data_IF_969396733694
#
_entry.id   IF_969396733694
#
_cell.length_a   1.000
_cell.length_b   1.000
_cell.length_c   1.000
_cell.angle_alpha   90.00
_cell.angle_beta   90.00
_cell.angle_gamma   90.00
#
_symmetry.space_group_name_H-M   'P 1'
#
loop_
_entity.id
_entity.type
_entity.pdbx_description
1 polymer ?
#
# COMPACT_ATOMS: atom_id res chain seq x y z
N UNK A 1 -66.99 11.33 2.65
CA UNK A 1 -65.88 10.89 3.04
C UNK A 1 -65.55 10.11 1.75
N UNK A 2 -64.72 10.94 0.88
CA UNK A 2 -64.28 10.39 -0.26
C UNK A 2 -62.64 9.29 -0.33
N UNK A 3 -62.46 8.29 -0.57
CA UNK A 3 -61.35 7.71 -0.42
C UNK A 3 -60.52 7.84 -1.79
N UNK A 4 -59.42 8.91 -1.73
CA UNK A 4 -58.68 8.74 -3.18
C UNK A 4 -57.92 7.51 -3.32
N UNK A 5 -58.12 6.54 -4.04
CA UNK A 5 -57.38 5.56 -4.98
C UNK A 5 -56.32 6.32 -5.77
N UNK A 6 -55.26 5.99 -5.16
CA UNK A 6 -53.64 6.55 -5.87
C UNK A 6 -53.30 5.28 -6.77
N UNK A 7 -53.43 5.78 -8.47
CA UNK A 7 -52.52 5.39 -9.20
C UNK A 7 -51.67 4.43 -8.96
N UNK A 8 -51.47 3.04 -9.34
CA UNK A 8 -50.15 2.14 -9.11
C UNK A 8 -49.40 2.57 -10.49
N UNK A 9 -48.31 3.12 -9.80
CA UNK A 9 -46.82 3.67 -10.80
C UNK A 9 -46.28 2.30 -11.71
N UNK A 10 -46.72 2.47 -12.75
CA UNK A 10 -46.08 1.22 -13.78
C UNK A 10 -44.24 1.76 -14.45
N UNK A 11 -43.40 2.34 -13.33
CA UNK A 11 -42.33 2.31 -13.57
C UNK A 11 -41.28 1.53 -12.89
N UNK A 12 -41.54 0.40 -12.73
CA UNK A 12 -40.45 -0.63 -11.66
C UNK A 12 -40.45 -1.69 -13.38
N UNK A 13 -39.36 -1.81 -13.71
CA UNK A 13 -38.71 -2.53 -15.09
C UNK A 13 -39.32 -3.93 -14.38
N UNK A 14 -40.53 -5.39 -14.48
CA UNK A 14 -40.45 -6.33 -14.39
C UNK A 14 -39.21 -6.70 -14.28
N UNK A 15 -37.80 -6.70 -13.55
CA UNK A 15 -36.91 -8.09 -13.59
C UNK A 15 -37.37 -9.15 -14.35
N UNK A 16 -36.72 -9.87 -14.97
CA UNK A 16 -37.25 -10.81 -15.73
C UNK A 16 -36.21 -11.97 -15.43
N UNK A 17 -36.56 -12.89 -14.39
CA UNK A 17 -35.98 -13.67 -13.58
C UNK A 17 -35.05 -14.64 -13.97
N UNK A 18 -34.24 -14.14 -14.60
CA UNK A 18 -33.10 -14.56 -15.16
C UNK A 18 -32.36 -15.79 -14.36
N UNK A 19 -32.48 -17.10 -14.71
CA UNK A 19 -31.97 -17.98 -14.61
C UNK A 19 -30.60 -18.24 -14.59
N UNK A 20 -29.85 -17.02 -13.54
CA UNK A 20 -28.21 -17.35 -14.12
C UNK A 20 -28.03 -18.81 -13.17
N UNK A 21 -27.50 -19.57 -13.53
CA UNK A 21 -26.85 -20.83 -12.84
C UNK A 21 -25.79 -19.98 -11.96
N UNK A 22 -26.10 -20.12 -10.51
CA UNK A 22 -25.30 -19.98 -9.40
C UNK A 22 -24.10 -20.84 -9.15
N UNK A 23 -23.08 -20.68 -10.56
CA UNK A 23 -21.83 -21.05 -10.47
C UNK A 23 -21.06 -20.33 -9.25
N UNK A 24 -20.74 -20.44 -8.42
CA UNK A 24 -20.38 -20.15 -6.70
C UNK A 24 -19.07 -19.45 -7.38
N UNK A 25 -18.57 -18.37 -7.80
CA UNK A 25 -17.49 -17.94 -8.15
C UNK A 25 -16.19 -17.98 -7.51
N UNK A 26 -16.42 -18.37 -5.77
CA UNK A 26 -15.42 -19.05 -5.37
C UNK A 26 -15.03 -20.27 -5.33
N UNK A 27 -16.15 -21.30 -6.18
CA UNK A 27 -15.63 -22.53 -6.57
C UNK A 27 -14.86 -22.47 -7.29
N UNK A 28 -15.20 -21.85 -8.62
CA UNK A 28 -15.19 -21.67 -9.72
C UNK A 28 -13.61 -21.20 -9.09
N UNK A 29 -13.06 -20.05 -8.82
CA UNK A 29 -12.20 -19.48 -8.48
C UNK A 29 -10.86 -20.39 -7.64
N UNK A 30 -11.11 -21.51 -6.99
CA UNK A 30 -10.21 -21.85 -6.06
C UNK A 30 -9.99 -23.44 -7.16
N UNK A 31 -10.79 -23.90 -7.68
CA UNK A 31 -10.62 -24.65 -8.91
C UNK A 31 -9.41 -23.96 -10.26
N UNK A 32 -9.53 -23.09 -10.39
CA UNK A 32 -8.77 -22.33 -11.57
C UNK A 32 -7.40 -21.97 -10.67
N UNK A 33 -6.98 -21.66 -9.74
CA UNK A 33 -6.19 -21.40 -8.91
C UNK A 33 -5.13 -22.69 -8.78
N UNK A 34 -6.00 -23.75 -8.33
CA UNK A 34 -5.44 -25.36 -8.61
C UNK A 34 -4.80 -25.90 -9.94
N UNK A 35 -5.31 -25.19 -10.73
CA UNK A 35 -5.29 -25.34 -12.49
C UNK A 35 -3.85 -24.67 -12.49
N UNK A 36 -3.69 -23.67 -12.40
CA UNK A 36 -2.95 -22.72 -12.72
C UNK A 36 -1.67 -23.08 -11.90
N UNK A 37 -1.63 -23.42 -10.97
CA UNK A 37 -0.23 -23.82 -9.85
C UNK A 37 0.09 -25.07 -10.91
N UNK A 38 -0.51 -25.92 -11.02
CA UNK A 38 -0.45 -27.32 -11.96
C UNK A 38 0.27 -26.86 -13.34
N UNK A 39 -0.07 -26.11 -14.01
CA UNK A 39 -0.06 -25.71 -15.43
C UNK A 39 1.31 -25.03 -15.32
N UNK A 40 1.70 -24.17 -14.31
CA UNK A 40 2.99 -23.25 -14.13
C UNK A 40 4.31 -24.45 -13.29
N UNK A 41 3.78 -25.41 -13.31
CA UNK A 41 5.02 -26.45 -12.43
C UNK A 41 5.42 -27.58 -13.83
N UNK A 42 6.69 -27.21 -13.89
CA UNK A 42 7.53 -28.23 -15.24
C UNK A 42 7.32 -29.91 -15.27
N UNK A 43 6.81 -30.06 -13.68
CA UNK A 43 6.27 -31.37 -13.46
C UNK A 43 4.96 -31.99 -14.02
N UNK A 44 4.31 -30.54 -14.92
CA UNK A 44 2.86 -30.98 -15.60
C UNK A 44 3.75 -31.30 -17.26
N UNK A 45 4.47 -30.37 -17.61
CA UNK A 45 5.11 -31.04 -18.96
C UNK A 45 5.91 -32.13 -18.94
N UNK A 46 6.48 -32.51 -17.99
CA UNK A 46 7.17 -34.28 -17.44
C UNK A 46 5.57 -35.16 -18.02
N UNK A 47 5.05 -35.12 -17.05
CA UNK A 47 3.69 -35.88 -17.26
C UNK A 47 3.16 -36.14 -18.63
N UNK A 48 2.97 -35.19 -18.90
CA UNK A 48 2.27 -34.85 -20.62
C UNK A 48 3.51 -35.61 -21.62
N UNK A 49 4.79 -35.56 -21.44
CA UNK A 49 5.65 -35.88 -21.99
C UNK A 49 5.86 -37.70 -22.35
N UNK A 50 5.53 -38.11 -20.82
CA UNK A 50 5.69 -39.84 -20.84
C UNK A 50 4.05 -40.41 -21.36
N UNK A 51 3.05 -39.71 -21.16
CA UNK A 51 1.59 -39.56 -22.18
C UNK A 51 1.62 -40.05 -22.99
N UNK A 52 2.32 -38.93 -23.89
CA UNK A 52 2.11 -39.06 -25.63
C UNK A 52 3.45 -40.20 -25.70
N UNK A 53 4.60 -40.59 -24.86
CA UNK A 53 5.58 -41.59 -25.55
C UNK A 53 5.12 -43.16 -25.43
N UNK A 54 4.44 -42.84 -23.89
CA UNK A 54 3.47 -44.01 -23.88
C UNK A 54 2.62 -44.56 -24.79
N UNK A 55 1.53 -43.80 -25.22
CA UNK A 55 0.54 -43.60 -26.24
C UNK A 55 1.35 -44.02 -27.54
N UNK A 56 2.57 -43.67 -28.00
CA UNK A 56 2.97 -44.00 -29.14
C UNK A 56 3.57 -45.44 -29.36
N UNK A 57 4.27 -45.78 -27.85
CA UNK A 57 4.69 -46.96 -27.93
C UNK A 57 3.34 -47.68 -27.71
N UNK A 58 2.30 -47.68 -27.37
CA UNK A 58 1.13 -48.68 -27.19
C UNK A 58 0.55 -48.75 -28.71
N UNK A 59 0.44 -47.55 -29.66
CA UNK A 59 -0.03 -47.70 -30.72
C UNK A 59 1.44 -48.48 -31.74
N UNK A 60 2.44 -48.30 -31.52
CA UNK A 60 3.01 -49.29 -32.25
C UNK A 60 3.01 -50.71 -32.02
N UNK A 61 2.86 -50.94 -30.72
CA UNK A 61 3.28 -51.97 -30.45
C UNK A 61 1.30 -52.95 -30.63
N UNK A 62 0.67 -51.89 -31.18
CA UNK A 62 -1.00 -52.49 -31.33
C UNK A 62 -0.81 -52.48 -32.97
N UNK A 63 0.14 -52.15 -33.57
CA UNK A 63 0.22 -51.84 -35.42
C UNK A 63 -0.40 -53.20 -35.76
N UNK A 64 -0.32 -54.58 -34.91
CA UNK A 64 -0.54 -55.34 -35.53
C UNK A 64 -2.32 -55.86 -35.57
N UNK A 65 -2.81 -55.11 -35.12
CA UNK A 65 -4.44 -54.95 -35.26
C UNK A 65 -4.77 -53.69 -36.00
N UNK A 66 -4.13 -53.18 -36.64
CA UNK A 66 -4.27 -51.80 -37.38
C UNK A 66 -5.76 -50.94 -36.77
N UNK A 67 -5.36 -50.31 -35.30
CA UNK A 67 -6.07 -49.48 -34.39
C UNK A 67 -5.82 -48.39 -35.17
N UNK A 68 -4.56 -47.94 -35.02
CA UNK A 68 -4.49 -46.62 -36.31
C UNK A 68 -3.19 -46.33 -36.79
N UNK A 69 -2.98 -46.80 -37.77
CA UNK A 69 -2.25 -46.79 -38.76
C UNK A 69 -1.44 -45.17 -38.96
N UNK A 70 -0.10 -45.11 -39.53
CA UNK A 70 0.52 -44.20 -39.47
C UNK A 70 0.16 -43.21 -40.72
N UNK A 71 -0.75 -41.86 -40.10
CA UNK A 71 -0.29 -40.96 -39.82
C UNK A 71 -1.04 -40.90 -38.05
N UNK A 72 -1.02 -41.23 -37.02
CA UNK A 72 -2.04 -41.77 -36.23
C UNK A 72 -3.29 -40.65 -36.12
N UNK A 73 -4.59 -40.82 -37.16
CA UNK A 73 -5.14 -39.96 -36.96
C UNK A 73 -6.07 -39.84 -35.58
N UNK A 74 -6.02 -40.56 -34.61
CA UNK A 74 -6.74 -40.31 -33.38
C UNK A 74 -6.04 -39.77 -32.52
N UNK A 75 -4.83 -39.80 -32.52
CA UNK A 75 -3.53 -38.93 -31.72
C UNK A 75 -3.96 -37.54 -32.18
N UNK A 76 -3.55 -37.33 -33.48
CA UNK A 76 -3.99 -35.79 -34.05
C UNK A 76 -5.54 -35.21 -34.02
N UNK A 77 -6.47 -36.11 -33.80
CA UNK A 77 -7.65 -35.60 -33.55
C UNK A 77 -7.94 -35.49 -32.14
N UNK A 78 -7.34 -36.09 -30.86
CA UNK A 78 -7.05 -36.15 -29.69
C UNK A 78 -5.99 -34.65 -29.68
N UNK A 79 -5.47 -34.37 -29.83
CA UNK A 79 -4.39 -33.20 -29.62
C UNK A 79 -5.04 -32.20 -30.40
N UNK A 80 -5.77 -32.02 -31.12
CA UNK A 80 -6.49 -30.86 -31.72
C UNK A 80 -7.60 -30.81 -31.02
N UNK A 81 -8.58 -31.52 -30.77
CA UNK A 81 -9.17 -30.84 -29.58
C UNK A 81 -8.68 -30.93 -28.30
N UNK A 82 -7.57 -31.10 -27.98
CA UNK A 82 -7.00 -30.31 -26.64
C UNK A 82 -6.80 -29.05 -26.94
N UNK A 83 -5.90 -28.83 -27.55
CA UNK A 83 -5.63 -27.44 -28.25
C UNK A 83 -6.97 -26.38 -28.16
N UNK A 84 -7.70 -26.98 -29.30
CA UNK A 84 -9.43 -26.37 -29.15
C UNK A 84 -10.01 -25.64 -28.05
N UNK A 85 -9.71 -26.57 -26.63
CA UNK A 85 -10.90 -26.72 -25.61
C UNK A 85 -9.94 -25.77 -24.40
N UNK A 86 -8.48 -26.05 -24.83
CA UNK A 86 -7.12 -24.97 -24.08
C UNK A 86 -7.34 -23.56 -24.24
N UNK A 87 -8.13 -23.24 -25.65
CA UNK A 87 -8.28 -22.05 -25.61
C UNK A 87 -9.44 -21.30 -25.38
N UNK A 88 -10.50 -21.70 -24.56
CA UNK A 88 -11.36 -20.89 -24.21
C UNK A 88 -10.95 -21.00 -22.51
N UNK A 89 -10.49 -22.19 -21.66
CA UNK A 89 -9.98 -22.22 -20.63
C UNK A 89 -9.23 -20.89 -20.58
N UNK A 90 -7.92 -21.09 -21.13
CA UNK A 90 -7.00 -19.59 -20.93
C UNK A 90 -7.62 -18.44 -20.84
N UNK A 91 -8.41 -17.83 -21.89
CA UNK A 91 -8.84 -17.13 -21.81
C UNK A 91 -9.82 -16.46 -21.26
N UNK A 92 -10.41 -17.62 -19.64
CA UNK A 92 -11.28 -17.33 -18.54
C UNK A 92 -10.09 -17.24 -17.33
N UNK A 93 -8.93 -18.12 -17.66
CA UNK A 93 -7.85 -17.51 -16.64
C UNK A 93 -7.28 -16.76 -17.11
N UNK A 94 -7.23 -16.10 -18.26
CA UNK A 94 -6.64 -14.19 -18.50
C UNK A 94 -7.61 -13.36 -18.03
N UNK A 95 -9.03 -13.26 -18.33
CA UNK A 95 -9.74 -12.46 -17.96
C UNK A 95 -10.29 -12.44 -16.31
N UNK A 96 -9.46 -13.29 -15.14
CA UNK A 96 -8.96 -13.43 -14.15
C UNK A 96 -7.76 -12.47 -13.74
N UNK A 97 -7.15 -13.03 -14.37
CA UNK A 97 -5.49 -12.83 -13.86
C UNK A 97 -5.88 -11.00 -14.42
N UNK A 98 -6.46 -10.30 -15.14
CA UNK A 98 -6.48 -9.57 -15.53
C UNK A 98 -7.51 -8.19 -14.37
N UNK A 99 -8.34 -9.42 -14.26
CA UNK A 99 -9.35 -8.56 -13.18
C UNK A 99 -8.22 -8.39 -12.00
N UNK A 100 -7.61 -9.25 -11.48
CA UNK A 100 -6.99 -9.23 -10.12
C UNK A 100 -6.00 -8.18 -10.66
N UNK A 101 -5.24 -8.12 -11.28
CA UNK A 101 -3.93 -7.35 -11.52
C UNK A 101 -4.49 -5.99 -11.87
N UNK A 102 -5.81 -5.27 -12.68
CA UNK A 102 -6.35 -4.04 -12.34
C UNK A 102 -6.99 -4.09 -11.19
N UNK A 103 -7.66 -4.48 -10.19
CA UNK A 103 -7.96 -4.44 -8.51
C UNK A 103 -6.72 -4.00 -7.78
N UNK A 104 -5.31 -4.59 -7.99
CA UNK A 104 -4.29 -4.25 -7.55
C UNK A 104 -3.65 -3.09 -8.00
N UNK A 105 -3.73 -3.04 -9.23
CA UNK A 105 -3.57 -1.53 -9.58
C UNK A 105 -3.67 -0.53 -9.32
N UNK A 106 -5.03 -0.29 -9.27
CA UNK A 106 -5.96 0.84 -8.76
C UNK A 106 -5.82 0.61 -7.15
N UNK A 107 -5.86 -0.47 -6.22
CA UNK A 107 -4.75 -0.13 -4.69
C UNK A 107 -3.86 0.72 -4.25
N UNK A 108 -2.50 0.46 -5.87
CA UNK A 108 -1.46 0.76 -5.72
C UNK A 108 -1.69 2.04 -5.76
N UNK A 109 -2.62 2.84 -7.04
CA UNK A 109 -2.29 4.02 -6.96
C UNK A 109 -3.00 4.86 -5.93
N UNK A 110 -4.22 4.26 -5.52
CA UNK A 110 -4.82 5.11 -3.66
C UNK A 110 -3.84 5.62 -2.96
N UNK A 111 -2.97 3.96 -2.59
CA UNK A 111 -2.03 4.01 -2.06
C UNK A 111 -0.85 5.38 -2.06
N UNK A 112 -0.79 5.46 -3.21
CA UNK A 112 0.25 6.20 -3.72
C UNK A 112 -0.29 7.81 -4.12
N UNK A 113 -1.34 7.76 -3.85
CA UNK A 113 -1.94 9.08 -3.62
C UNK A 113 -2.45 9.83 -2.48
N UNK A 114 -2.63 8.29 -1.34
CA UNK A 114 -2.22 8.70 -0.09
C UNK A 114 -1.30 9.29 0.32
N UNK A 115 -0.11 8.69 0.06
CA UNK A 115 1.07 8.57 0.66
C UNK A 115 1.75 9.75 0.24
N UNK A 116 1.43 10.31 -1.28
CA UNK A 116 1.51 12.24 -1.93
C UNK A 116 1.10 12.69 -0.63
N UNK A 117 -0.46 12.77 -0.60
CA UNK A 117 -1.14 13.85 0.20
C UNK A 117 -0.47 13.88 1.84
N UNK A 118 -0.59 12.59 2.67
CA UNK A 118 0.57 12.89 3.64
C UNK A 118 1.65 13.06 3.79
N UNK A 119 2.68 12.81 2.69
CA UNK A 119 4.06 13.73 2.36
C UNK A 119 3.93 15.37 2.51
N UNK A 120 2.99 15.78 1.24
CA UNK A 120 2.74 17.24 1.19
C UNK A 120 2.37 17.64 2.31
N UNK A 121 1.27 17.19 3.25
CA UNK A 121 0.63 17.70 4.62
C UNK A 121 1.87 17.87 4.99
N UNK A 122 2.59 17.13 5.54
CA UNK A 122 3.66 17.01 6.74
C UNK A 122 4.49 17.69 6.13
N UNK A 123 4.84 17.99 5.07
CA UNK A 123 6.03 19.06 4.65
C UNK A 123 5.93 20.76 4.59
N UNK A 124 4.16 20.94 4.53
CA UNK A 124 3.39 21.95 4.78
C UNK A 124 3.68 22.31 6.75
N UNK A 125 3.31 21.08 7.41
CA UNK A 125 3.61 21.39 8.78
C UNK A 125 4.75 22.03 9.05
N UNK A 126 5.55 20.84 8.22
CA UNK A 126 7.36 21.51 8.68
C UNK A 126 7.58 22.68 8.16
N UNK A 127 6.69 23.02 7.49
CA UNK A 127 7.40 24.38 6.95
C UNK A 127 6.72 25.46 7.87
N UNK A 128 5.50 25.20 7.91
CA UNK A 128 4.75 25.73 9.24
C UNK A 128 5.69 26.30 10.40
N UNK A 129 5.96 24.71 11.07
CA UNK A 129 6.79 24.86 12.36
C UNK A 129 8.43 25.35 12.37
N UNK A 130 8.76 25.09 10.84
CA UNK A 130 10.39 25.89 10.52
C UNK A 130 9.78 27.40 10.79
N UNK A 131 8.87 28.13 9.93
CA UNK A 131 8.60 29.45 10.12
C UNK A 131 8.50 29.95 11.55
N UNK A 132 7.26 29.39 12.38
CA UNK A 132 7.12 29.53 13.75
C UNK A 132 8.69 29.35 15.10
N UNK A 133 9.52 28.76 14.36
CA UNK A 133 10.71 28.18 15.29
C UNK A 133 11.40 29.48 14.28
N UNK A 134 11.33 29.63 13.67
CA UNK A 134 12.52 30.68 12.77
C UNK A 134 12.63 31.65 13.77
N UNK A 135 11.13 32.52 13.40
CA UNK A 135 10.70 33.14 14.16
C UNK A 135 11.06 33.95 15.99
N UNK A 136 10.98 32.69 16.65
CA UNK A 136 10.70 32.53 18.36
C UNK A 136 12.67 32.40 18.81
N UNK A 137 13.43 32.08 17.45
CA UNK A 137 14.70 31.86 17.31
C UNK A 137 15.43 33.00 16.00
N UNK A 138 14.94 34.00 16.56
CA UNK A 138 16.23 35.03 16.22
C UNK A 138 17.42 34.97 16.68
N UNK A 139 18.32 34.78 15.95
CA UNK A 139 19.68 35.17 16.66
C UNK A 139 19.85 36.37 17.83
N UNK A 140 18.95 37.12 17.20
CA UNK A 140 19.01 38.92 17.64
C UNK A 140 18.30 38.63 19.18
N UNK A 141 17.59 38.05 19.16
CA UNK A 141 16.51 37.83 20.00
C UNK A 141 17.51 37.09 21.25
N UNK A 142 17.84 36.21 21.41
CA UNK A 142 18.82 35.03 21.81
C UNK A 142 19.78 36.17 22.36
N UNK A 143 20.14 36.75 21.78
CA UNK A 143 21.45 37.46 21.91
C UNK A 143 21.31 38.90 22.96
N UNK A 144 20.11 39.30 22.64
CA UNK A 144 19.16 40.52 23.31
C UNK A 144 19.24 39.91 24.87
N UNK A 145 18.54 39.16 24.91
CA UNK A 145 18.23 38.29 26.19
C UNK A 145 19.52 37.59 27.24
N UNK A 146 20.59 36.85 26.30
CA UNK A 146 21.59 36.96 26.57
C UNK A 146 22.21 38.51 27.53
N UNK A 147 22.44 39.43 26.64
CA UNK A 147 23.26 40.36 26.97
C UNK A 147 22.57 41.22 28.52
N UNK A 148 21.19 41.22 28.24
CA UNK A 148 20.21 41.54 29.21
C UNK A 148 20.02 40.34 30.89
N UNK A 149 21.05 39.29 30.48
CA UNK A 149 21.19 38.57 31.82
C UNK A 149 22.68 38.79 31.72
N UNK A 150 23.84 39.09 31.39
CA UNK A 150 25.12 39.46 31.56
C UNK A 150 24.78 41.02 32.24
N UNK A 151 24.15 42.12 31.87
CA UNK A 151 24.02 43.29 32.87
C UNK A 151 23.00 42.93 33.93
N UNK A 152 21.97 42.62 33.91
CA UNK A 152 21.35 42.19 35.38
C UNK A 152 22.47 41.15 36.01
N UNK A 153 23.28 40.78 36.14
CA UNK A 153 24.52 39.82 36.76
C UNK A 153 25.61 41.16 37.06
N UNK A 154 26.09 41.68 36.03
CA UNK A 154 27.01 42.68 36.43
C UNK A 154 26.40 44.01 37.61
N UNK A 155 25.45 44.22 36.88
CA UNK A 155 24.59 44.96 38.13
C UNK A 155 24.39 44.71 39.60
N UNK A 156 23.93 44.14 39.55
CA UNK A 156 24.09 42.49 40.98
C UNK A 156 25.43 42.88 41.62
N UNK A 157 26.56 41.79 40.80
CA UNK A 157 27.62 42.32 41.33
C UNK A 157 28.61 43.75 41.19
N UNK A 158 27.79 44.36 40.97
CA UNK A 158 28.36 45.73 41.18
C UNK A 158 27.58 46.64 42.65
N UNK A 159 26.68 46.00 42.39
CA UNK A 159 26.24 46.68 44.10
C UNK A 159 26.42 46.27 45.17
N UNK A 160 27.07 44.79 44.82
CA UNK A 160 27.26 44.14 45.92
C UNK A 160 28.67 44.39 46.01
N UNK A 161 29.72 44.61 45.28
CA UNK A 161 31.18 45.63 45.47
C UNK A 161 30.97 46.95 46.17
N UNK A 162 30.11 47.72 45.73
CA UNK A 162 29.68 49.16 46.11
C UNK A 162 29.34 48.97 47.62
N UNK A 163 28.21 48.50 47.91
CA UNK A 163 28.03 47.88 49.12
C UNK A 163 29.10 47.55 50.41
N UNK A 164 30.44 46.46 49.73
CA UNK A 164 31.24 45.91 50.29
C UNK A 164 31.92 47.66 50.43
N UNK A 165 32.34 48.31 49.34
CA UNK A 165 33.39 48.96 50.03
C UNK A 165 32.92 50.45 50.31
N UNK A 166 31.83 50.55 50.33
CA UNK A 166 31.26 51.73 51.31
C UNK A 166 30.85 51.49 52.91
N UNK A 167 30.20 50.18 52.94
CA UNK A 167 31.24 49.41 54.67
C UNK A 167 32.13 49.65 55.00
N UNK A 168 33.23 49.08 54.13
CA UNK A 168 34.23 49.28 54.23
C UNK A 168 35.10 50.53 54.90
N UNK A 169 34.43 51.07 54.04
CA UNK A 169 35.09 52.93 54.14
C UNK A 169 34.28 53.58 55.75
N UNK A 170 33.31 53.25 55.96
CA UNK A 170 32.49 53.61 56.92
C UNK A 170 33.06 53.35 58.16
N UNK A 171 33.21 51.90 58.23
CA UNK A 171 34.61 51.31 59.48
C UNK A 171 35.63 51.57 59.55
N UNK A 172 36.35 52.14 58.33
CA UNK A 172 37.89 52.69 58.36
C UNK A 172 37.61 54.55 59.12
N UNK A 173 35.99 54.97 58.70
CA UNK A 173 36.09 56.13 59.47
C UNK A 173 35.89 55.91 60.85
N UNK A 174 34.84 55.18 61.50
CA UNK A 174 34.25 54.55 62.59
C UNK A 174 35.91 54.39 63.34
N UNK A 175 36.88 53.79 62.56
CA UNK A 175 38.06 53.23 63.49
C UNK A 175 38.95 54.56 63.51
N UNK A 176 38.81 55.39 62.95
CA UNK A 176 39.82 56.71 62.59
C UNK A 176 38.95 57.58 64.11
N UNK A 177 38.04 57.57 64.27
CA UNK A 177 37.21 58.43 65.20
C UNK A 177 37.42 58.05 66.44
N UNK A 178 37.87 56.71 66.62
CA UNK A 178 37.97 56.36 68.20
C UNK A 178 39.36 56.25 68.64
N UNK A 179 40.28 56.57 67.73
CA UNK A 179 41.86 56.58 67.42
C UNK A 179 42.20 58.51 68.15
N UNK A 180 41.71 58.98 68.44
CA UNK A 180 41.35 60.71 68.87
C UNK A 180 40.76 60.79 70.17
#
# INVERSE_FOLDING_TARGET
MSRSTAPRRLYTPRTSRRYSPRLDPETVGQITESIARFFGTGRYLLIQTIIVIGWIVLNVSAASLRWDPYPFILLNLAFSTQAAYAAPLILLAQNRQENRDRVALEEDRRRAAQTKADTEYLARELAALRLAVGEVVTREYLRHELEDLRTLLTDLQRETTDDGTAQARDDLERAAKKSR
#
